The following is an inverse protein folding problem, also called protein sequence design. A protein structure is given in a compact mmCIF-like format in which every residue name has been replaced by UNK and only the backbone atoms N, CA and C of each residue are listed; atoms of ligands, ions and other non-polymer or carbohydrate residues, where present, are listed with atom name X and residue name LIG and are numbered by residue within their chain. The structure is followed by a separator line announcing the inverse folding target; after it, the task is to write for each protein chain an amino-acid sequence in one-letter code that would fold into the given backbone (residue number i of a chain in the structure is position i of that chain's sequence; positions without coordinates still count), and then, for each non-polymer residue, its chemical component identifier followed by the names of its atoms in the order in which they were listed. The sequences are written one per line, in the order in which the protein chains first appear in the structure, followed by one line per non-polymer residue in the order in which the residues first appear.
data_IF_988559229290
#
_entry.id   IF_988559229290
#
_cell.length_a   1.000
_cell.length_b   1.000
_cell.length_c   1.000
_cell.angle_alpha   90.00
_cell.angle_beta   90.00
_cell.angle_gamma   90.00
#
_symmetry.space_group_name_H-M   'P 1'
#
loop_
_entity.id
_entity.type
_entity.pdbx_description
1 polymer ?
#
# COMPACT_ATOMS: atom_id res chain seq x y z
N UNK A 1 -18.00 0.85 -26.09
CA UNK A 1 -16.91 0.39 -24.95
C UNK A 1 -15.52 -0.19 -25.41
N UNK A 2 -14.01 0.40 -26.19
CA UNK A 2 -13.54 0.15 -26.52
C UNK A 2 -12.15 -0.67 -25.84
N UNK A 3 -12.66 -2.32 -26.36
CA UNK A 3 -11.37 -3.15 -25.34
C UNK A 3 -10.05 -2.89 -26.34
N UNK A 4 -9.38 -2.11 -27.23
CA UNK A 4 -8.57 -1.81 -27.20
C UNK A 4 -7.08 -1.18 -26.46
N UNK A 5 -8.04 -0.48 -25.58
CA UNK A 5 -7.32 0.20 -24.52
C UNK A 5 -7.13 -0.64 -23.01
N UNK A 6 -8.01 -1.63 -22.87
CA UNK A 6 -7.34 -2.81 -21.57
C UNK A 6 -6.02 -3.76 -21.98
N UNK A 7 -5.99 -3.39 -23.34
CA UNK A 7 -4.71 -4.42 -23.56
C UNK A 7 -3.40 -3.77 -24.25
N UNK A 8 -3.67 -2.30 -23.75
CA UNK A 8 -1.84 -1.80 -24.28
C UNK A 8 -1.29 -1.30 -22.50
N UNK A 9 -2.02 -1.39 -21.50
CA UNK A 9 -0.89 -2.03 -20.64
C UNK A 9 0.05 -2.79 -19.73
N UNK A 10 0.05 -3.73 -20.76
CA UNK A 10 0.81 -4.70 -20.80
C UNK A 10 2.23 -4.71 -21.36
N UNK A 11 2.97 -3.46 -21.74
CA UNK A 11 4.15 -2.89 -22.24
C UNK A 11 5.15 -3.77 -21.16
N UNK A 12 5.35 -5.00 -21.35
CA UNK A 12 6.97 -5.49 -20.82
C UNK A 12 7.90 -4.16 -20.80
N UNK A 13 8.49 -4.03 -19.56
CA UNK A 13 9.60 -3.21 -19.76
C UNK A 13 10.87 -4.15 -20.08
N UNK A 14 11.82 -3.63 -19.97
CA UNK A 14 13.58 -3.87 -21.07
C UNK A 14 13.72 -5.45 -20.43
N UNK A 15 13.19 -6.12 -19.08
CA UNK A 15 13.21 -7.18 -18.90
C UNK A 15 12.39 -8.28 -19.02
N UNK A 16 11.14 -8.37 -19.61
CA UNK A 16 10.37 -8.89 -19.95
C UNK A 16 9.32 -9.90 -18.99
N UNK A 17 9.65 -9.45 -17.91
CA UNK A 17 8.87 -9.76 -16.78
C UNK A 17 7.67 -8.65 -16.63
N UNK A 18 6.37 -9.12 -15.87
CA UNK A 18 5.67 -7.92 -14.86
C UNK A 18 6.58 -7.68 -13.82
N UNK A 19 6.41 -5.97 -13.06
CA UNK A 19 6.56 -6.04 -12.03
C UNK A 19 5.98 -6.95 -10.86
N UNK A 20 6.79 -7.28 -9.60
CA UNK A 20 6.31 -8.36 -8.56
C UNK A 20 7.10 -7.50 -6.98
N UNK A 21 5.87 -7.57 -6.60
CA UNK A 21 5.39 -6.39 -5.49
C UNK A 21 5.69 -7.56 -4.30
N UNK A 22 5.80 -8.81 -4.25
CA UNK A 22 5.83 -10.16 -3.18
C UNK A 22 3.96 -9.67 -2.12
N UNK A 23 4.24 -10.67 -1.20
CA UNK A 23 3.73 -10.93 -0.67
C UNK A 23 3.74 -9.78 0.87
N UNK A 24 2.42 -9.67 1.66
CA UNK A 24 2.93 -8.38 2.75
C UNK A 24 2.96 -9.51 4.18
N UNK A 25 4.09 -9.30 4.62
CA UNK A 25 4.23 -10.34 5.96
C UNK A 25 4.32 -11.73 5.50
N UNK A 26 5.12 -12.59 4.88
CA UNK A 26 4.79 -13.52 4.50
C UNK A 26 4.92 -14.98 5.39
N UNK A 27 4.95 -14.35 6.28
CA UNK A 27 5.40 -15.44 7.70
C UNK A 27 4.34 -15.56 8.14
N UNK A 28 3.36 -14.28 8.51
CA UNK A 28 2.10 -14.41 8.89
C UNK A 28 1.15 -14.94 8.20
N UNK A 29 1.27 -14.81 7.39
CA UNK A 29 0.10 -15.22 6.41
C UNK A 29 0.03 -16.99 6.20
N UNK A 30 1.64 -17.39 6.03
CA UNK A 30 1.75 -18.91 5.59
C UNK A 30 1.63 -19.39 6.84
N UNK A 31 1.79 -19.04 8.32
CA UNK A 31 1.51 -19.52 9.65
C UNK A 31 -0.25 -19.46 10.26
N UNK A 32 -1.05 -18.58 9.39
CA UNK A 32 -2.25 -18.88 9.13
C UNK A 32 -2.77 -19.79 8.51
N UNK A 33 -2.26 -20.37 7.37
CA UNK A 33 -2.83 -21.14 6.28
C UNK A 33 -2.42 -22.63 7.24
N UNK A 34 -1.34 -22.63 7.72
CA UNK A 34 -0.90 -23.88 8.33
C UNK A 34 -1.65 -24.17 9.74
N UNK A 35 -2.17 -23.11 10.42
CA UNK A 35 -3.11 -23.39 11.39
C UNK A 35 -4.34 -23.69 11.09
N UNK A 36 -5.10 -23.07 9.91
CA UNK A 36 -6.14 -23.79 9.34
C UNK A 36 -6.10 -24.99 8.47
N UNK A 37 -4.92 -25.84 7.81
CA UNK A 37 -4.97 -26.68 7.30
C UNK A 37 -4.74 -27.85 8.32
N UNK A 38 -3.97 -27.81 9.30
CA UNK A 38 -3.49 -28.37 10.66
C UNK A 38 -5.44 -28.35 11.64
N UNK A 39 -5.69 -27.64 11.80
CA UNK A 39 -7.48 -27.61 12.21
C UNK A 39 -8.14 -28.28 11.42
N UNK A 40 -8.28 -28.59 10.10
CA UNK A 40 -9.13 -29.17 9.58
C UNK A 40 -8.60 -30.96 9.38
N UNK A 41 -7.37 -31.15 9.79
CA UNK A 41 -6.63 -32.78 9.96
C UNK A 41 -7.08 -32.78 11.10
N UNK A 42 -7.02 -32.20 12.16
CA UNK A 42 -7.51 -32.31 13.49
C UNK A 42 -8.68 -32.72 13.72
N UNK A 43 -9.92 -31.98 13.00
CA UNK A 43 -11.05 -32.12 13.13
C UNK A 43 -11.50 -33.60 12.25
N UNK A 44 -10.72 -33.87 11.51
CA UNK A 44 -10.79 -35.18 10.76
C UNK A 44 -10.42 -36.36 11.31
N UNK A 45 -9.98 -36.30 12.64
CA UNK A 45 -9.16 -37.38 13.02
C UNK A 45 -9.88 -37.51 14.44
N UNK A 46 -10.47 -36.39 15.01
CA UNK A 46 -11.64 -36.71 16.36
C UNK A 46 -12.85 -36.91 16.28
N UNK A 47 -13.49 -37.45 17.23
CA UNK A 47 -15.14 -37.91 17.11
C UNK A 47 -15.57 -36.45 17.94
N UNK A 48 -15.47 -35.86 19.07
CA UNK A 48 -15.89 -34.83 19.78
C UNK A 48 -15.17 -33.50 19.02
N UNK A 49 -15.96 -32.27 19.30
CA UNK A 49 -15.99 -31.21 18.78
C UNK A 49 -15.03 -31.13 17.45
N UNK A 50 -15.50 -31.73 15.89
CA UNK A 50 -15.01 -31.79 15.00
C UNK A 50 -15.56 -30.87 13.78
N UNK A 51 -17.17 -30.51 14.38
CA UNK A 51 -17.69 -29.63 13.66
C UNK A 51 -17.18 -28.07 13.96
N UNK A 52 -16.96 -27.64 15.33
CA UNK A 52 -16.19 -26.46 15.88
C UNK A 52 -14.60 -26.54 15.23
N UNK A 53 -13.68 -27.39 14.72
CA UNK A 53 -12.43 -27.57 14.22
C UNK A 53 -12.23 -27.19 13.40
N UNK A 54 -13.62 -27.81 12.57
CA UNK A 54 -13.40 -27.53 10.90
C UNK A 54 -14.03 -26.59 10.66
N UNK A 55 -14.66 -25.50 11.14
CA UNK A 55 -14.99 -24.47 11.42
C UNK A 55 -14.45 -23.34 11.07
N UNK A 56 -13.18 -23.35 12.56
CA UNK A 56 -12.18 -22.58 12.72
C UNK A 56 -10.90 -23.01 11.89
N UNK A 57 -11.11 -24.05 11.77
CA UNK A 57 -9.68 -24.66 10.30
C UNK A 57 -10.47 -23.59 8.65
N UNK A 58 -11.44 -23.93 8.56
CA UNK A 58 -12.80 -22.86 7.43
C UNK A 58 -12.65 -21.59 7.37
N UNK A 59 -12.51 -20.82 8.95
CA UNK A 59 -12.21 -19.34 8.86
C UNK A 59 -10.66 -18.85 8.52
N UNK A 60 -10.12 -19.57 9.23
CA UNK A 60 -8.55 -19.45 9.48
C UNK A 60 -8.21 -19.58 7.81
N UNK A 61 -8.50 -20.84 6.55
CA UNK A 61 -8.33 -20.79 5.37
C UNK A 61 -9.25 -19.49 4.36
N UNK A 62 -10.11 -19.44 4.65
CA UNK A 62 -10.74 -18.14 4.47
C UNK A 62 -10.12 -16.93 4.09
N UNK A 63 -9.65 -16.66 5.66
CA UNK A 63 -9.10 -15.64 6.14
C UNK A 63 -7.42 -15.75 5.07
N UNK A 64 -6.88 -16.63 4.93
CA UNK A 64 -5.52 -16.83 3.92
C UNK A 64 -5.92 -16.34 2.99
N UNK A 65 -7.18 -16.86 2.39
CA UNK A 65 -7.38 -16.29 1.20
C UNK A 65 -7.88 -15.21 0.60
N UNK A 66 -8.49 -14.56 1.15
CA UNK A 66 -8.98 -12.83 1.52
C UNK A 66 -7.30 -12.14 1.75
N UNK A 67 -6.41 -12.67 2.78
CA UNK A 67 -5.58 -11.96 2.70
C UNK A 67 -4.36 -11.90 1.51
N UNK A 68 -3.94 -13.37 1.07
CA UNK A 68 -3.30 -13.99 0.00
C UNK A 68 -3.96 -12.69 -1.84
N UNK A 69 -5.45 -12.93 -1.73
CA UNK A 69 -5.92 -11.75 -2.44
C UNK A 69 -5.45 -10.15 -2.62
N UNK A 70 -6.06 -10.20 -1.37
CA UNK A 70 -5.33 -8.54 -1.06
C UNK A 70 -4.23 -8.03 -1.17
N UNK A 71 -2.67 -8.85 -0.97
CA UNK A 71 -1.27 -8.24 -1.14
C UNK A 71 -1.38 -8.73 -2.56
N UNK A 72 -1.86 -9.64 -3.46
CA UNK A 72 -1.64 -9.94 -4.95
C UNK A 72 -2.21 -9.41 -5.80
N UNK A 73 -3.54 -8.88 -5.68
CA UNK A 73 -4.07 -8.08 -6.24
C UNK A 73 -5.17 -6.61 -5.92
N UNK A 74 -5.72 -7.52 -4.64
CA UNK A 74 -7.07 -6.24 -4.17
C UNK A 74 -6.15 -4.94 -4.03
N UNK A 75 -4.82 -4.57 -2.71
CA UNK A 75 -4.26 -3.65 -2.55
C UNK A 75 -4.23 -2.82 -4.03
N UNK A 76 -3.28 -3.00 -5.11
CA UNK A 76 -3.32 -2.88 -6.18
C UNK A 76 -3.87 -1.87 -7.25
N UNK A 77 -5.16 -2.83 -7.19
CA UNK A 77 -6.53 -2.76 -8.29
C UNK A 77 -7.20 -1.48 -6.87
N UNK A 78 -7.30 -1.28 -6.02
CA UNK A 78 -7.71 -0.26 -4.66
C UNK A 78 -6.94 0.91 -5.37
N UNK A 79 -5.49 0.96 -5.05
CA UNK A 79 -4.71 1.89 -5.23
C UNK A 79 -4.78 2.64 -6.92
N UNK A 80 -4.95 1.62 -7.90
CA UNK A 80 -5.17 2.23 -8.96
C UNK A 80 -6.56 3.18 -9.10
N UNK A 81 -7.65 2.77 -8.62
CA UNK A 81 -9.03 3.30 -8.96
C UNK A 81 -8.84 4.72 -8.08
N UNK A 82 -8.20 4.49 -6.90
CA UNK A 82 -7.88 5.92 -5.91
C UNK A 82 -7.05 6.57 -6.88
N UNK A 83 -6.00 6.71 -7.13
CA UNK A 83 -4.89 7.46 -7.91
C UNK A 83 -5.96 8.05 -9.53
N UNK A 84 -6.78 7.27 -9.90
CA UNK A 84 -7.60 7.68 -10.81
C UNK A 84 -8.68 8.94 -10.15
N UNK A 85 -9.16 8.46 -9.02
CA UNK A 85 -9.78 9.28 -8.63
C UNK A 85 -9.61 10.54 -8.11
N UNK A 86 -8.02 10.46 -7.67
CA UNK A 86 -6.93 11.91 -7.27
C UNK A 86 -7.17 12.95 -8.30
N UNK A 87 -7.56 12.44 -9.58
CA UNK A 87 -7.24 13.22 -10.89
C UNK A 87 -6.21 13.86 -10.68
N UNK A 88 -5.22 13.37 -10.98
CA UNK A 88 -4.02 13.64 -11.50
C UNK A 88 -3.86 14.00 -13.02
N UNK A 89 -2.95 15.40 -13.15
CA UNK A 89 -2.54 15.85 -14.31
C UNK A 89 -1.93 15.17 -15.16
N UNK A 90 -0.58 14.44 -14.98
CA UNK A 90 0.49 13.87 -15.24
C UNK A 90 1.68 14.77 -15.20
N UNK A 91 1.61 15.71 -14.65
CA UNK A 91 3.14 16.34 -14.39
C UNK A 91 3.36 16.57 -12.84
N UNK A 92 2.45 15.86 -12.61
CA UNK A 92 3.06 16.35 -10.71
C UNK A 92 4.47 15.41 -10.01
N UNK A 93 4.86 16.29 -9.21
CA UNK A 93 6.02 15.72 -8.23
C UNK A 93 5.19 14.92 -7.12
N UNK A 94 5.26 13.44 -6.92
CA UNK A 94 4.72 12.87 -6.08
C UNK A 94 5.61 12.20 -4.92
N UNK A 95 5.35 12.62 -4.08
CA UNK A 95 6.10 11.28 -3.01
C UNK A 95 5.70 9.94 -2.79
N UNK A 96 6.13 8.65 -2.57
CA UNK A 96 5.12 7.75 -1.69
C UNK A 96 6.25 7.53 -0.62
N UNK A 97 5.55 7.69 0.49
CA UNK A 97 6.00 7.55 1.89
C UNK A 97 6.19 5.88 1.99
N UNK A 98 6.85 5.12 2.78
CA UNK A 98 7.46 3.85 3.11
C UNK A 98 6.42 3.05 1.64
N UNK A 99 7.51 3.84 0.55
CA UNK A 99 7.38 3.05 -1.01
C UNK A 99 7.13 1.61 -1.31
N UNK A 100 8.35 0.71 0.01
CA UNK A 100 8.71 -0.58 0.21
C UNK A 100 8.97 -0.89 -1.46
N UNK A 101 8.50 -2.02 -2.25
CA UNK A 101 9.19 -2.25 -3.31
C UNK A 101 7.81 -1.80 -4.64
N UNK A 102 7.64 -0.25 -4.71
CA UNK A 102 6.85 0.26 -5.08
C UNK A 102 5.66 0.63 -6.03
N UNK A 103 4.53 -0.61 -5.01
CA UNK A 103 3.32 -0.59 -5.54
C UNK A 103 2.65 0.50 -6.01
N UNK A 104 2.42 1.75 -5.27
CA UNK A 104 1.81 2.40 -5.14
C UNK A 104 2.72 3.88 -5.75
N UNK A 105 3.81 3.66 -5.90
CA UNK A 105 4.84 4.69 -6.54
C UNK A 105 5.25 4.15 -8.34
N UNK A 106 4.49 3.14 -8.54
CA UNK A 106 5.05 2.63 -9.65
C UNK A 106 3.47 3.00 -10.37
N UNK A 107 2.70 2.87 -9.78
CA UNK A 107 0.91 3.06 -10.17
C UNK A 107 0.69 4.32 -10.22
N UNK A 108 1.71 5.24 -9.75
CA UNK A 108 1.59 6.66 -9.71
C UNK A 108 2.20 7.22 -10.71
N UNK A 109 3.51 6.59 -10.98
CA UNK A 109 4.62 7.27 -11.57
C UNK A 109 3.57 6.53 -13.53
N UNK A 110 3.25 5.59 -13.64
CA UNK A 110 2.53 5.29 -15.23
C UNK A 110 1.42 6.47 -15.43
N UNK A 111 1.00 7.14 -14.16
CA UNK A 111 -0.03 8.10 -14.32
C UNK A 111 0.63 9.80 -14.84
N UNK A 112 2.17 9.78 -14.54
CA UNK A 112 2.85 11.07 -14.52
C UNK A 112 3.67 11.02 -15.79
N UNK A 113 2.98 11.09 -17.45
CA UNK A 113 4.01 11.19 -18.05
C UNK A 113 5.41 12.09 -18.40
N UNK A 114 4.44 13.31 -17.53
CA UNK A 114 5.76 14.34 -17.78
C UNK A 114 6.63 14.87 -16.15
N UNK A 115 5.58 14.23 -15.12
CA UNK A 115 6.14 14.62 -13.82
C UNK A 115 7.07 13.49 -13.05
N UNK A 116 7.16 13.41 -12.16
CA UNK A 116 7.69 12.78 -11.03
C UNK A 116 7.49 11.89 -10.10
N UNK A 117 7.95 10.70 -10.00
CA UNK A 117 7.62 10.16 -8.41
C UNK A 117 8.79 9.75 -7.84
N UNK A 118 8.81 10.21 -6.48
CA UNK A 118 9.69 9.87 -5.40
C UNK A 118 9.47 9.05 -4.68
N UNK A 119 10.56 7.66 -4.45
CA UNK A 119 9.86 6.96 -2.83
C UNK A 119 10.70 7.26 -1.92
N UNK A 120 10.46 7.46 -0.80
CA UNK A 120 10.70 7.52 0.35
C UNK A 120 10.77 6.06 1.38
N UNK A 121 11.75 5.53 1.60
CA UNK A 121 11.59 4.12 2.82
C UNK A 121 12.92 4.09 3.66
N UNK A 122 12.65 3.26 4.78
CA UNK A 122 13.74 2.95 5.85
C UNK A 122 14.15 1.44 5.55
N UNK A 123 13.68 0.67 4.18
CA UNK A 123 14.23 -0.65 3.56
C UNK A 123 14.28 -1.56 4.61
N UNK A 124 13.39 -1.78 5.12
CA UNK A 124 12.97 -2.81 6.63
C UNK A 124 12.68 -4.52 5.74
N UNK A 125 13.77 -4.97 5.73
CA UNK A 125 13.18 -6.30 5.24
C UNK A 125 12.22 -7.28 6.26
N UNK A 126 11.99 -6.91 7.63
CA UNK A 126 11.12 -7.54 8.26
C UNK A 126 9.55 -7.69 8.04
N UNK A 127 9.35 -6.34 7.47
CA UNK A 127 7.84 -5.76 6.96
C UNK A 127 7.67 -6.31 5.67
N UNK A 128 8.29 -6.62 4.72
CA UNK A 128 8.18 -7.02 3.19
C UNK A 128 9.71 -8.08 2.84
N UNK A 129 9.87 -9.03 2.35
CA UNK A 129 10.86 -9.73 2.02
C UNK A 129 11.68 -9.27 0.38
N UNK A 130 12.80 -8.86 0.90
CA UNK A 130 13.57 -8.61 0.01
C UNK A 130 13.10 -6.79 -0.71
N UNK A 131 12.65 -6.55 0.52
CA UNK A 131 12.45 -4.90 0.44
C UNK A 131 14.27 -3.97 -0.15
N UNK A 132 13.86 -2.98 -0.58
CA UNK A 132 15.57 -2.65 -0.82
C UNK A 132 15.09 -1.50 -2.30
N UNK A 133 15.92 -0.66 -2.31
CA UNK A 133 15.47 0.44 -3.71
C UNK A 133 15.87 0.13 -4.94
N UNK A 134 16.99 -1.31 -4.92
CA UNK A 134 17.31 -1.90 -6.60
C UNK A 134 15.93 -2.55 -6.88
N UNK A 135 14.85 -3.37 -5.36
CA UNK A 135 13.64 -4.40 -6.08
C UNK A 135 12.77 -2.97 -6.34
N UNK A 136 12.53 -1.79 -5.95
CA UNK A 136 11.46 -0.63 -6.20
C UNK A 136 12.06 0.00 -7.88
N UNK A 137 13.05 0.08 -8.32
CA UNK A 137 14.05 0.62 -9.60
C UNK A 137 13.55 -0.88 -10.66
N UNK A 138 13.89 -1.81 -10.45
CA UNK A 138 13.42 -3.25 -10.91
C UNK A 138 12.37 -3.25 -11.51
N UNK A 139 11.26 -3.14 -10.46
CA UNK A 139 9.44 -2.94 -10.48
C UNK A 139 9.24 -1.74 -11.42
N UNK A 140 9.81 -0.81 -11.17
CA UNK A 140 9.86 0.64 -12.18
C UNK A 140 10.49 0.76 -13.40
N UNK A 141 11.75 0.07 -13.59
CA UNK A 141 11.83 -0.20 -14.99
C UNK A 141 11.06 -1.70 -16.08
N UNK A 142 10.82 -2.81 -14.59
CA UNK A 142 9.94 -3.86 -15.65
C UNK A 142 8.68 -2.97 -16.35
N UNK A 143 7.70 -1.77 -15.50
CA UNK A 143 6.85 -1.43 -15.63
C UNK A 143 6.88 -0.46 -16.56
N UNK A 144 7.96 0.25 -17.29
CA UNK A 144 8.72 1.04 -18.18
C UNK A 144 8.61 2.77 -17.87
N UNK A 145 8.71 2.79 -16.51
CA UNK A 145 8.77 4.15 -16.00
C UNK A 145 10.30 4.54 -15.06
N UNK A 146 10.92 3.66 -15.00
CA UNK A 146 12.46 4.45 -14.44
C UNK A 146 12.87 5.36 -14.87
N UNK A 147 12.49 6.05 -15.80
CA UNK A 147 12.72 7.41 -15.91
C UNK A 147 12.02 8.71 -15.22
N UNK A 148 11.13 8.07 -14.56
CA UNK A 148 10.52 8.73 -14.07
C UNK A 148 10.49 8.59 -12.60
N UNK A 149 10.78 7.54 -11.89
CA UNK A 149 11.11 7.54 -10.46
C UNK A 149 12.37 7.48 -9.63
N UNK A 150 12.67 8.23 -9.12
CA UNK A 150 13.80 8.25 -7.86
C UNK A 150 13.26 7.64 -5.97
N UNK A 151 14.09 7.13 -6.07
CA UNK A 151 14.28 6.42 -4.49
C UNK A 151 15.37 7.04 -3.58
N UNK A 152 14.46 7.28 -1.72
CA UNK A 152 15.41 7.53 -1.44
C UNK A 152 16.04 6.87 -0.10
N UNK A 153 16.41 6.86 0.31
CA UNK A 153 16.76 6.14 2.25
C UNK A 153 16.36 7.34 3.07
N UNK A 154 14.97 7.22 3.52
CA UNK A 154 14.62 8.47 4.40
C UNK A 154 13.42 8.34 5.63
N UNK A 155 13.80 8.64 6.13
CA UNK A 155 12.82 9.03 7.88
C UNK A 155 11.55 9.53 7.12
N UNK A 156 10.46 8.95 7.41
CA UNK A 156 9.16 9.80 6.97
C UNK A 156 9.37 10.57 8.20
N UNK A 157 9.30 10.65 9.25
CA UNK A 157 9.09 11.43 10.62
C UNK A 157 10.08 13.10 10.81
N UNK A 158 10.88 12.98 9.76
CA UNK A 158 12.35 13.62 9.28
C UNK A 158 12.34 13.97 7.86
N UNK A 159 11.80 14.38 7.08
CA UNK A 159 12.11 14.34 5.33
C UNK A 159 13.00 15.15 5.05
N UNK A 160 14.06 14.82 4.70
CA UNK A 160 15.10 15.98 3.93
C UNK A 160 14.68 16.55 2.22
N UNK A 161 13.39 16.69 2.52
CA UNK A 161 12.76 17.90 1.12
C UNK A 161 12.35 18.92 1.89
N UNK A 162 12.65 20.12 1.00
CA UNK A 162 11.78 21.49 1.48
C UNK A 162 10.31 21.65 1.49
N UNK A 163 9.64 22.43 2.20
CA UNK A 163 8.68 22.83 2.38
C UNK A 163 7.98 22.87 0.97
N UNK A 164 6.61 22.73 0.95
CA UNK A 164 5.88 22.59 -0.63
C UNK A 164 6.41 22.08 -2.06
N UNK A 165 7.19 21.21 -1.73
CA UNK A 165 8.00 20.62 -2.82
C UNK A 165 7.35 19.62 -3.66
N UNK A 166 6.01 19.09 -2.96
CA UNK A 166 5.25 17.87 -3.48
C UNK A 166 3.56 18.59 -3.55
N UNK A 167 3.01 17.90 -5.13
CA UNK A 167 2.20 18.15 -5.42
C UNK A 167 0.97 17.64 -4.58
N UNK A 168 1.45 15.59 -4.57
CA UNK A 168 0.58 14.60 -3.91
C UNK A 168 2.15 14.14 -2.81
N UNK A 169 1.23 13.35 -2.02
CA UNK A 169 1.79 12.40 -1.14
C UNK A 169 0.90 11.08 -0.92
N UNK A 170 1.52 9.99 -1.21
CA UNK A 170 0.44 8.63 -0.92
C UNK A 170 1.54 8.30 0.70
N UNK A 171 0.82 7.35 0.79
CA UNK A 171 1.15 6.50 1.71
C UNK A 171 0.50 5.37 2.35
N UNK A 172 1.11 3.91 1.97
CA UNK A 172 0.04 2.47 2.02
C UNK A 172 0.66 1.72 2.97
N UNK A 173 0.28 1.45 4.54
CA UNK A 173 0.31 0.66 5.47
C UNK A 173 1.69 0.87 5.60
N UNK A 174 2.22 2.21 5.87
CA UNK A 174 3.65 2.32 6.24
C UNK A 174 3.78 3.30 7.73
N UNK A 175 2.86 4.01 8.06
CA UNK A 175 3.03 5.19 9.08
C UNK A 175 2.56 4.23 10.30
N UNK A 176 1.95 3.07 10.22
CA UNK A 176 1.70 2.63 11.51
C UNK A 176 2.53 1.57 11.70
N UNK A 177 3.76 1.44 11.14
CA UNK A 177 4.82 0.64 11.07
C UNK A 177 5.84 1.63 12.40
N UNK A 178 5.64 2.98 12.28
CA UNK A 178 6.31 4.09 13.52
C UNK A 178 5.57 3.76 14.78
N UNK A 179 6.63 3.32 15.97
CA UNK A 179 6.25 2.43 17.19
C UNK A 179 5.51 3.49 18.43
N UNK A 180 5.95 4.72 18.14
CA UNK A 180 5.24 6.03 18.33
C UNK A 180 3.97 6.98 18.03
N UNK A 181 3.18 6.94 18.69
CA UNK A 181 1.63 7.34 18.29
C UNK A 181 2.40 9.08 17.75
N UNK A 182 3.44 9.88 18.64
CA UNK A 182 4.09 10.86 18.31
C UNK A 182 4.78 10.65 17.12
N UNK A 183 5.54 9.99 16.36
CA UNK A 183 6.18 9.62 15.68
C UNK A 183 5.06 9.63 14.47
N UNK A 184 4.35 8.46 14.32
CA UNK A 184 2.84 8.67 13.29
C UNK A 184 2.54 9.87 13.10
N UNK A 185 2.35 10.96 14.07
CA UNK A 185 1.91 12.13 14.06
C UNK A 185 2.58 13.03 13.42
N UNK A 186 3.66 12.95 13.62
CA UNK A 186 4.89 13.79 13.11
C UNK A 186 5.41 13.39 11.49
N UNK A 187 4.97 12.08 11.08
CA UNK A 187 4.99 11.34 9.77
C UNK A 187 3.80 12.27 8.82
N UNK A 188 3.00 12.31 9.48
CA UNK A 188 1.64 13.45 8.98
C UNK A 188 2.08 14.71 8.68
N UNK A 189 2.48 15.38 9.95
CA UNK A 189 2.56 16.93 9.93
C UNK A 189 4.15 16.52 8.58
N UNK A 190 4.66 15.87 8.59
CA UNK A 190 5.85 16.01 7.85
C UNK A 190 5.33 15.98 6.61
N UNK A 191 4.79 14.95 5.84
CA UNK A 191 3.55 14.76 4.33
C UNK A 191 2.84 16.36 4.27
N UNK A 192 2.64 16.94 5.47
CA UNK A 192 1.47 18.22 4.99
C UNK A 192 2.76 19.10 4.72
N UNK A 193 3.87 19.06 5.09
CA UNK A 193 4.93 20.46 5.29
C UNK A 193 5.27 20.26 4.02
N UNK A 194 5.63 19.33 3.39
CA UNK A 194 6.22 18.67 1.72
C UNK A 194 5.36 19.17 0.89
N UNK A 195 3.92 19.05 1.18
CA UNK A 195 3.32 19.58 -0.03
C UNK A 195 3.05 20.86 -0.04
N UNK A 196 2.79 21.07 -1.00
CA UNK A 196 2.00 22.54 -1.86
C UNK A 196 0.82 22.85 -1.00
N UNK A 197 0.27 24.08 -1.02
CA UNK A 197 -0.58 25.00 -0.86
C UNK A 197 -1.39 24.26 -1.97
N UNK A 198 -2.79 23.62 -1.73
CA UNK A 198 -3.85 22.66 -2.73
C UNK A 198 -3.21 21.38 -3.00
N UNK A 199 -2.09 21.16 -2.56
CA UNK A 199 -1.48 19.69 -2.37
C UNK A 199 -2.37 18.67 -1.91
N UNK A 200 -1.89 17.27 -2.09
CA UNK A 200 -3.21 16.23 -1.58
C UNK A 200 -2.19 15.46 -1.23
N UNK A 201 -2.89 14.85 0.37
CA UNK A 201 -2.60 13.64 1.04
C UNK A 201 -3.12 12.52 0.77
N UNK A 202 -2.92 11.48 0.13
CA UNK A 202 -3.43 10.08 0.32
C UNK A 202 -2.95 8.85 1.28
N UNK A 203 -3.78 8.66 2.16
CA UNK A 203 -3.20 7.50 3.21
C UNK A 203 -3.99 6.60 3.01
N UNK A 204 -3.47 5.50 2.54
CA UNK A 204 -4.54 3.90 2.95
C UNK A 204 -3.69 3.25 4.02
N UNK A 205 -3.95 3.39 5.34
CA UNK A 205 -4.09 2.37 6.81
C UNK A 205 -4.71 1.76 7.74
N UNK A 206 -4.31 0.91 8.74
CA UNK A 206 -4.96 0.86 9.41
C UNK A 206 -6.25 0.93 9.50
N UNK A 207 -7.65 0.26 9.57
CA UNK A 207 -9.09 0.67 10.28
C UNK A 207 -8.39 2.35 11.29
N UNK A 208 -8.02 2.14 12.50
CA UNK A 208 -7.40 3.36 13.51
C UNK A 208 -6.90 4.44 13.03
N UNK A 209 -6.06 4.04 12.62
CA UNK A 209 -5.25 4.81 11.89
C UNK A 209 -5.31 6.13 11.24
N UNK A 210 -6.13 6.06 9.81
CA UNK A 210 -6.82 7.12 9.21
C UNK A 210 -7.41 8.57 9.94
N UNK A 211 -8.40 7.65 10.80
CA UNK A 211 -9.19 8.30 11.79
C UNK A 211 -8.36 9.54 12.77
N UNK A 212 -7.00 8.88 13.25
CA UNK A 212 -6.31 9.58 14.47
C UNK A 212 -5.62 10.59 13.47
N UNK A 213 -5.22 10.29 11.95
CA UNK A 213 -4.25 11.61 10.89
C UNK A 213 -5.60 12.68 10.99
N UNK A 214 -7.04 12.08 10.44
CA UNK A 214 -7.73 13.44 10.07
C UNK A 214 -8.09 13.98 11.37
N UNK A 215 -8.09 13.49 12.63
CA UNK A 215 -8.38 14.38 14.05
C UNK A 215 -7.17 15.08 14.02
N UNK A 216 -6.27 14.75 14.00
CA UNK A 216 -5.06 15.37 14.18
C UNK A 216 -4.82 16.64 13.48
N UNK A 217 -5.34 16.56 12.11
CA UNK A 217 -5.31 17.35 10.83
C UNK A 217 -6.20 18.58 11.45
N UNK A 218 -7.48 18.22 11.84
CA UNK A 218 -8.25 18.37 11.62
C UNK A 218 -9.53 18.97 10.53
N UNK A 219 -9.05 17.60 10.02
CA UNK A 219 -10.09 17.60 8.35
C UNK A 219 -9.78 16.45 7.82
N UNK A 220 -9.99 15.88 7.01
CA UNK A 220 -10.25 14.46 5.82
C UNK A 220 -11.13 13.86 6.60
N UNK A 221 -12.03 13.12 5.49
CA UNK A 221 -13.39 11.60 6.19
C UNK A 221 -12.49 10.52 5.73
N UNK A 222 -12.02 9.94 6.75
CA UNK A 222 -11.48 8.67 6.52
C UNK A 222 -12.64 7.59 5.96
N UNK A 223 -12.31 6.74 4.75
CA UNK A 223 -13.53 6.01 4.50
C UNK A 223 -13.02 4.32 4.29
N UNK A 224 -13.89 3.23 4.79
CA UNK A 224 -13.05 2.25 4.18
C UNK A 224 -12.83 1.93 2.86
N UNK A 225 -11.75 0.83 2.68
CA UNK A 225 -11.31 0.58 1.12
C UNK A 225 -12.05 -0.60 0.58
N UNK A 226 -13.25 -1.18 1.46
CA UNK A 226 -14.23 -2.75 1.00
C UNK A 226 -13.48 -3.76 1.30
N UNK A 227 -14.17 -4.57 0.43
CA UNK A 227 -13.21 -6.27 1.22
C UNK A 227 -12.02 -6.70 0.10
N UNK A 228 -11.81 -5.86 -1.28
CA UNK A 228 -10.14 -6.00 -1.82
C UNK A 228 -9.16 -5.58 -0.75
N UNK A 229 -9.14 -4.90 -0.03
CA UNK A 229 -8.04 -4.55 0.98
C UNK A 229 -8.34 -4.64 2.41
N UNK A 230 -8.78 -6.17 2.53
CA UNK A 230 -8.89 -6.40 3.77
C UNK A 230 -7.66 -7.50 3.91
N UNK A 231 -7.10 -7.32 4.96
CA UNK A 231 -5.95 -8.48 5.36
C UNK A 231 -6.48 -9.61 6.12
N UNK A 232 -7.70 -10.26 5.63
CA UNK A 232 -7.96 -11.43 6.39
C UNK A 232 -9.37 -11.39 7.20
N UNK A 233 -9.77 -10.36 6.55
CA UNK A 233 -11.21 -10.22 7.06
C UNK A 233 -12.07 -8.32 6.99
N UNK A 234 -13.09 -8.44 7.31
CA UNK A 234 -13.46 -7.34 7.92
C UNK A 234 -13.00 -6.99 9.02
N UNK A 235 -12.33 -7.47 9.69
CA UNK A 235 -12.02 -6.99 11.63
C UNK A 235 -10.41 -6.60 11.10
N UNK A 236 -10.01 -6.32 9.84
CA UNK A 236 -8.64 -6.32 9.68
C UNK A 236 -8.88 -5.09 7.84
N UNK A 237 -9.72 -4.40 8.00
CA UNK A 237 -9.80 -3.56 7.20
C UNK A 237 -8.85 -2.07 6.98
N UNK A 238 -8.94 -1.62 5.46
CA UNK A 238 -7.78 -0.86 5.99
C UNK A 238 -8.93 0.66 5.13
N UNK A 239 -8.50 1.74 5.93
CA UNK A 239 -8.86 2.75 5.63
C UNK A 239 -8.45 3.85 5.11
N UNK A 240 -9.03 4.89 3.98
CA UNK A 240 -8.10 6.22 3.32
C UNK A 240 -9.01 7.26 3.81
N UNK A 241 -7.24 8.01 3.72
CA UNK A 241 -7.82 9.05 3.73
C UNK A 241 -7.57 10.06 3.06
N UNK A 242 -8.41 11.00 2.26
CA UNK A 242 -7.98 11.91 1.16
C UNK A 242 -8.12 13.61 2.08
N UNK A 243 -6.80 14.22 2.24
CA UNK A 243 -6.64 15.85 2.54
C UNK A 243 -6.11 16.34 1.33
N UNK A 244 -6.92 17.73 1.35
CA UNK A 244 -6.16 18.37 0.48
C UNK A 244 -5.44 19.87 1.32
N UNK A 245 -4.68 20.14 1.14
CA UNK A 245 -3.67 21.40 1.85
C UNK A 245 -4.63 22.29 1.72
N UNK A 246 -4.62 22.95 2.93
CA UNK A 246 -5.36 24.36 2.26
C UNK A 246 -4.32 25.51 1.75
N UNK A 247 -4.63 26.62 1.25
CA UNK A 247 -3.90 27.63 0.75
C UNK A 247 -3.03 28.52 1.70
#
# INVERSE_FOLDING_TARGET
MDLSRLAASRRTGALGWPPRYGVDAPAFVAGLGVAGVASCLAAARRRRGRVAMAAAGGVLLASTGVYLHTTLRGKLRVWERELDRAGLKGDERLLDLGCGRGAVLIAAATRLPSGRAVGADLWSGKDQSGNGPEATLANAAAAGVADRVEVHTADMTALPFADGSFDVVTSALAIHNIPSSEGRLRAVDEAMRVLRPGGRLLVADLWPMARKYAAHLGQGAPRPLGPEYWYGGPWAGITFLHVIKER
#
